data_IF_986417831866
#
_entry.id   IF_986417831866
#
_cell.length_a   1.000
_cell.length_b   1.000
_cell.length_c   1.000
_cell.angle_alpha   90.00
_cell.angle_beta   90.00
_cell.angle_gamma   90.00
#
_symmetry.space_group_name_H-M   'P 1'
#
loop_
_entity.id
_entity.type
_entity.pdbx_description
1 polymer ?
#
# COMPACT_ATOMS: atom_id res chain seq x y z
N UNK A 1 -59.14 -26.31 -21.03
CA UNK A 1 -60.51 -26.11 -19.98
C UNK A 1 -60.07 -25.73 -18.82
N UNK A 2 -60.81 -24.67 -18.37
CA UNK A 2 -60.27 -24.44 -16.60
C UNK A 2 -59.01 -23.24 -16.22
N UNK A 3 -58.94 -22.16 -16.48
CA UNK A 3 -59.89 -20.83 -16.17
C UNK A 3 -59.07 -20.52 -14.35
N UNK A 4 -58.00 -19.34 -14.34
CA UNK A 4 -57.81 -18.23 -13.66
C UNK A 4 -59.12 -18.05 -12.15
N UNK A 5 -58.43 -17.96 -10.96
CA UNK A 5 -58.26 -16.29 -10.28
C UNK A 5 -57.06 -16.66 -9.57
N UNK A 6 -56.52 -15.13 -9.41
CA UNK A 6 -56.75 -13.93 -8.62
C UNK A 6 -57.11 -14.33 -6.95
N UNK A 7 -55.95 -13.67 -6.20
CA UNK A 7 -56.35 -13.69 -4.86
C UNK A 7 -55.53 -12.32 -4.52
N UNK A 8 -55.98 -11.43 -4.72
CA UNK A 8 -55.07 -9.90 -3.96
C UNK A 8 -55.57 -9.99 -2.62
N UNK A 9 -54.76 -10.24 -1.37
CA UNK A 9 -55.11 -9.40 0.34
C UNK A 9 -54.07 -8.86 0.86
N UNK A 10 -54.44 -7.86 0.79
CA UNK A 10 -53.72 -6.55 1.84
C UNK A 10 -53.65 -6.82 3.23
N UNK A 11 -53.06 -6.85 4.20
CA UNK A 11 -52.72 -6.33 5.14
C UNK A 11 -51.76 -5.43 5.91
N UNK A 12 -51.69 -4.57 6.15
CA UNK A 12 -50.65 -3.52 6.29
C UNK A 12 -50.40 -4.33 8.11
N UNK A 13 -49.13 -4.16 8.78
CA UNK A 13 -49.31 -3.75 10.49
C UNK A 13 -48.47 -3.49 11.20
N UNK A 14 -48.59 -2.12 11.34
CA UNK A 14 -48.27 -1.09 11.97
C UNK A 14 -47.97 -1.31 13.00
N UNK A 15 -46.86 -1.88 14.56
CA UNK A 15 -47.34 -1.24 15.63
C UNK A 15 -45.75 -0.96 15.83
N UNK A 16 -45.46 -0.23 16.64
CA UNK A 16 -46.34 0.70 17.40
C UNK A 16 -45.75 0.67 18.97
N UNK A 17 -44.64 0.93 19.78
CA UNK A 17 -44.38 1.18 20.89
C UNK A 17 -42.85 1.10 21.44
N UNK A 18 -42.86 2.87 21.13
CA UNK A 18 -42.80 3.80 22.96
C UNK A 18 -41.91 2.92 23.37
N UNK A 19 -40.84 3.66 23.55
CA UNK A 19 -39.89 4.15 25.13
C UNK A 19 -38.71 4.84 25.09
N UNK A 20 -40.29 5.85 25.39
CA UNK A 20 -39.00 7.40 26.19
C UNK A 20 -39.13 6.67 27.69
N UNK A 21 -37.37 6.57 27.84
CA UNK A 21 -36.61 6.57 29.42
C UNK A 21 -36.53 7.76 29.81
N UNK A 22 -36.98 8.01 30.78
CA UNK A 22 -37.04 9.30 31.37
C UNK A 22 -35.21 9.63 32.37
N UNK A 23 -35.62 11.08 32.31
CA UNK A 23 -34.30 11.16 32.99
C UNK A 23 -34.72 11.59 34.03
N UNK A 24 -33.67 11.09 35.22
CA UNK A 24 -33.13 11.80 36.17
C UNK A 24 -32.59 10.49 36.94
N UNK A 25 -30.93 10.85 37.56
CA UNK A 25 -30.70 10.88 39.20
C UNK A 25 -29.95 12.38 39.47
N UNK A 26 -30.70 12.54 40.48
CA UNK A 26 -30.11 13.36 41.69
C UNK A 26 -29.04 12.80 42.33
N UNK A 27 -27.42 13.56 42.03
CA UNK A 27 -26.87 14.07 43.54
C UNK A 27 -25.68 14.16 42.74
N UNK A 28 -25.02 15.52 43.16
CA UNK A 28 -23.83 15.76 43.82
C UNK A 28 -22.77 15.26 44.62
N UNK A 29 -21.73 14.39 44.18
CA UNK A 29 -20.60 14.85 45.51
C UNK A 29 -19.75 15.89 44.18
N UNK A 30 -19.33 16.41 45.12
CA UNK A 30 -17.44 16.95 44.78
C UNK A 30 -17.03 16.32 45.36
N UNK A 31 -16.00 16.07 44.63
CA UNK A 31 -14.62 15.61 44.65
C UNK A 31 -13.88 17.31 44.55
N UNK A 32 -12.79 17.69 45.37
CA UNK A 32 -12.09 18.67 45.60
C UNK A 32 -10.87 17.92 45.40
N UNK A 33 -10.04 17.64 44.29
CA UNK A 33 -8.60 17.46 44.24
C UNK A 33 -7.90 18.47 43.40
N UNK A 34 -7.20 19.67 44.20
CA UNK A 34 -5.89 20.45 44.36
C UNK A 34 -4.98 19.42 42.81
N UNK A 35 -4.76 19.55 41.92
CA UNK A 35 -3.26 18.68 41.25
C UNK A 35 -2.02 19.85 41.79
N UNK A 36 -1.21 20.09 42.98
CA UNK A 36 0.28 20.82 43.11
C UNK A 36 1.15 20.45 41.75
N UNK A 37 1.06 21.44 41.09
CA UNK A 37 1.97 21.51 40.08
C UNK A 37 3.55 21.51 40.54
N UNK A 38 4.35 20.50 41.09
CA UNK A 38 5.48 20.64 41.23
C UNK A 38 6.57 20.48 39.74
N UNK A 39 7.26 21.53 39.12
CA UNK A 39 7.56 22.08 38.40
C UNK A 39 9.21 20.96 38.42
N UNK A 40 9.26 19.63 38.23
CA UNK A 40 10.89 18.81 38.27
C UNK A 40 11.57 19.30 36.79
N UNK A 41 12.64 20.29 36.99
CA UNK A 41 13.59 20.79 35.98
C UNK A 41 14.92 18.95 35.96
N UNK A 42 14.52 18.92 34.61
CA UNK A 42 15.10 17.83 34.04
C UNK A 42 16.88 18.33 33.88
N UNK A 43 17.83 17.94 34.69
CA UNK A 43 19.14 18.92 34.09
C UNK A 43 19.72 17.65 32.83
N UNK A 44 19.69 18.96 31.57
CA UNK A 44 20.55 17.88 30.57
C UNK A 44 22.02 17.89 30.71
N UNK A 45 22.54 16.81 30.65
CA UNK A 45 23.89 16.92 30.18
C UNK A 45 24.60 15.41 30.07
N UNK A 46 24.66 15.17 28.55
CA UNK A 46 24.78 14.19 27.44
C UNK A 46 25.72 14.62 27.34
N UNK A 47 27.05 14.41 27.65
CA UNK A 47 28.52 14.51 27.40
C UNK A 47 28.82 13.81 25.98
N UNK A 48 28.29 14.71 24.81
CA UNK A 48 28.92 13.28 23.56
C UNK A 48 30.51 13.73 23.33
N UNK A 49 31.28 12.70 23.15
CA UNK A 49 32.68 12.83 22.18
C UNK A 49 32.89 11.63 21.67
N UNK A 50 32.43 10.93 20.66
CA UNK A 50 32.96 10.47 19.21
C UNK A 50 34.30 11.23 18.74
N UNK A 51 35.19 9.80 19.56
CA UNK A 51 36.86 9.89 18.75
C UNK A 51 36.89 9.49 17.07
N UNK A 52 36.67 10.33 16.06
CA UNK A 52 36.60 9.59 14.73
C UNK A 52 38.13 9.66 14.27
N UNK A 53 38.89 9.21 13.87
CA UNK A 53 39.80 9.31 13.07
C UNK A 53 39.83 7.48 12.47
N UNK A 54 39.05 7.48 11.20
CA UNK A 54 40.00 6.64 10.31
C UNK A 54 40.74 6.68 9.62
N UNK A 55 41.78 6.13 9.53
CA UNK A 55 42.97 6.00 8.93
C UNK A 55 43.40 5.49 7.40
N UNK A 56 42.63 6.70 6.06
CA UNK A 56 42.67 5.81 4.69
C UNK A 56 43.89 6.19 4.12
N UNK A 57 44.80 4.93 3.94
CA UNK A 57 45.26 5.13 3.10
C UNK A 57 45.96 4.23 1.96
N UNK A 58 44.90 3.49 1.12
CA UNK A 58 45.47 2.76 -0.15
C UNK A 58 45.94 3.06 -0.83
N UNK A 59 47.38 2.38 -0.99
CA UNK A 59 48.13 1.92 -1.71
C UNK A 59 47.86 1.86 -3.18
N UNK A 60 47.42 2.60 -3.95
CA UNK A 60 47.29 2.43 -5.41
C UNK A 60 48.42 2.18 -6.34
N UNK A 61 48.68 0.45 -7.06
CA UNK A 61 49.39 0.31 -7.77
C UNK A 61 48.98 -0.76 -8.93
N UNK A 62 48.16 -0.27 -9.79
CA UNK A 62 48.43 -1.19 -11.29
C UNK A 62 49.81 -0.92 -12.03
N UNK A 63 50.32 -1.52 -11.46
CA UNK A 63 51.48 -2.08 -13.26
C UNK A 63 51.11 -3.74 -13.28
N UNK A 64 50.93 -3.37 -14.95
CA UNK A 64 51.23 -4.25 -16.31
C UNK A 64 50.22 -4.36 -17.28
N UNK A 65 50.61 -3.96 -17.94
CA UNK A 65 51.14 -4.39 -19.70
C UNK A 65 50.07 -5.73 -19.69
N UNK A 66 49.54 -5.46 -20.81
CA UNK A 66 48.69 -6.51 -21.69
C UNK A 66 50.08 -7.32 -22.78
N UNK A 67 50.99 -7.80 -22.91
CA UNK A 67 51.44 -8.40 -23.66
C UNK A 67 50.54 -8.98 -25.03
N UNK A 68 50.48 -8.09 -26.45
CA UNK A 68 50.18 -8.82 -27.82
C UNK A 68 51.39 -9.91 -28.05
N UNK A 69 50.69 -10.91 -28.19
CA UNK A 69 51.05 -12.01 -28.92
C UNK A 69 50.55 -12.32 -30.06
N UNK A 70 50.87 -12.21 -31.77
CA UNK A 70 49.97 -12.81 -32.79
C UNK A 70 49.88 -13.70 -32.77
N UNK A 71 48.46 -14.04 -33.54
CA UNK A 71 47.43 -15.10 -33.85
C UNK A 71 48.19 -15.86 -35.23
N UNK A 72 47.95 -17.46 -34.45
CA UNK A 72 48.50 -18.57 -35.97
C UNK A 72 46.88 -18.28 -36.52
N UNK A 73 46.92 -18.61 -38.03
CA UNK A 73 46.39 -19.26 -39.17
C UNK A 73 44.65 -19.33 -38.78
N UNK A 74 43.99 -18.72 -40.00
CA UNK A 74 42.31 -19.16 -40.19
C UNK A 74 42.28 -20.69 -40.82
N UNK A 75 42.01 -21.41 -40.00
CA UNK A 75 40.62 -22.63 -40.45
C UNK A 75 39.57 -22.11 -41.31
N UNK A 76 39.35 -22.69 -42.76
CA UNK A 76 38.66 -22.31 -43.47
C UNK A 76 37.15 -22.09 -43.21
N UNK A 77 36.79 -21.42 -43.00
CA UNK A 77 35.37 -20.16 -43.22
C UNK A 77 34.39 -21.49 -43.51
N UNK A 78 33.89 -22.14 -42.63
CA UNK A 78 32.30 -22.60 -42.60
C UNK A 78 31.18 -21.25 -42.67
N UNK A 79 30.56 -21.20 -43.35
CA UNK A 79 28.84 -20.17 -43.36
C UNK A 79 28.81 -19.98 -42.58
N UNK A 80 28.80 -19.72 -41.18
CA UNK A 80 27.75 -19.77 -40.29
C UNK A 80 26.96 -18.38 -40.64
N UNK A 81 25.80 -18.78 -40.83
CA UNK A 81 24.66 -18.34 -41.30
C UNK A 81 24.18 -17.08 -40.11
N UNK A 82 24.27 -15.90 -40.17
CA UNK A 82 23.89 -15.07 -39.32
C UNK A 82 23.10 -15.22 -38.43
N UNK A 83 23.87 -15.91 -37.19
CA UNK A 83 22.44 -16.20 -35.84
C UNK A 83 21.89 -14.92 -36.10
N UNK A 84 20.49 -14.39 -36.14
CA UNK A 84 20.03 -13.29 -35.91
C UNK A 84 20.51 -12.94 -34.01
N UNK A 85 21.04 -12.46 -33.78
CA UNK A 85 20.86 -11.77 -32.03
C UNK A 85 19.78 -11.07 -31.94
N UNK A 86 18.32 -11.57 -31.81
CA UNK A 86 17.45 -10.85 -31.77
C UNK A 86 17.62 -10.15 -30.57
N UNK A 87 17.54 -8.61 -30.37
CA UNK A 87 17.83 -7.60 -29.35
C UNK A 87 16.44 -7.94 -28.73
N UNK A 88 16.47 -8.57 -27.40
CA UNK A 88 15.23 -8.79 -26.72
C UNK A 88 14.92 -7.32 -26.97
N UNK A 89 13.43 -7.36 -26.79
CA UNK A 89 12.33 -5.75 -26.86
C UNK A 89 13.24 -5.19 -25.30
N UNK A 90 13.32 -3.73 -25.99
CA UNK A 90 13.56 -3.13 -24.96
C UNK A 90 12.83 -3.32 -23.62
N UNK A 91 13.48 -3.27 -22.24
CA UNK A 91 13.00 -3.43 -21.45
C UNK A 91 11.45 -2.72 -20.87
N UNK A 92 10.37 -3.52 -21.04
CA UNK A 92 9.19 -1.78 -20.63
C UNK A 92 9.78 -1.32 -19.28
N UNK A 93 9.82 0.09 -20.23
CA UNK A 93 9.69 1.15 -18.99
C UNK A 93 8.85 0.81 -17.75
N UNK A 94 9.18 1.82 -16.87
CA UNK A 94 8.22 1.47 -15.21
C UNK A 94 6.72 2.22 -15.63
N UNK A 95 6.19 0.89 -15.36
CA UNK A 95 4.59 0.82 -15.86
C UNK A 95 3.97 2.15 -15.20
N UNK A 96 3.41 2.89 -15.58
CA UNK A 96 2.90 3.81 -15.30
C UNK A 96 2.17 3.93 -14.12
N UNK A 97 2.45 4.93 -13.16
CA UNK A 97 0.87 4.88 -11.84
C UNK A 97 -0.24 4.97 -12.35
N UNK A 98 -1.11 4.15 -12.05
CA UNK A 98 -2.69 4.57 -12.40
C UNK A 98 -3.22 5.89 -11.61
N UNK A 99 -4.04 6.64 -12.40
CA UNK A 99 -4.07 8.14 -12.08
C UNK A 99 -6.10 8.23 -11.96
N UNK A 100 -7.18 6.98 -12.97
CA UNK A 100 -7.62 7.13 -12.34
C UNK A 100 -8.13 5.68 -12.21
N UNK A 101 -9.52 5.32 -12.13
CA UNK A 101 -10.19 4.47 -11.76
C UNK A 101 -10.60 3.43 -12.69
N UNK A 102 -10.49 4.31 -14.05
CA UNK A 102 -10.23 3.41 -15.45
C UNK A 102 -9.07 2.60 -15.85
N UNK A 103 -7.84 3.40 -15.47
CA UNK A 103 -6.51 3.35 -15.85
C UNK A 103 -6.05 1.72 -14.83
N UNK A 104 -6.76 2.04 -13.30
CA UNK A 104 -6.80 1.02 -12.71
C UNK A 104 -6.99 -0.43 -13.14
N UNK A 105 -8.34 -0.47 -13.57
CA UNK A 105 -9.56 -1.10 -13.94
C UNK A 105 -8.68 -1.73 -15.23
N UNK A 106 -8.10 -1.09 -16.02
CA UNK A 106 -7.37 -1.45 -17.50
C UNK A 106 -6.27 -2.28 -16.90
N UNK A 107 -5.16 -1.83 -15.96
CA UNK A 107 -4.29 -2.89 -15.56
C UNK A 107 -4.54 -4.01 -14.74
N UNK A 108 -5.61 -4.09 -14.37
CA UNK A 108 -6.27 -5.33 -13.23
C UNK A 108 -6.76 -6.36 -14.82
N UNK A 109 -6.96 -6.17 -15.46
CA UNK A 109 -7.77 -6.64 -16.54
C UNK A 109 -6.13 -7.37 -17.78
N UNK A 110 -5.61 -6.60 -17.75
CA UNK A 110 -4.21 -6.71 -18.19
C UNK A 110 -3.59 -7.97 -18.25
N UNK A 111 -3.24 -7.70 -16.36
CA UNK A 111 -3.14 -8.89 -15.69
C UNK A 111 -3.31 -9.97 -15.93
N UNK A 112 -4.52 -10.24 -16.40
CA UNK A 112 -5.00 -11.39 -16.68
C UNK A 112 -5.25 -12.77 -15.63
N UNK A 113 -4.80 -12.23 -14.65
CA UNK A 113 -4.91 -12.83 -13.85
C UNK A 113 -5.60 -14.18 -12.44
N UNK A 114 -6.03 -14.86 -12.56
CA UNK A 114 -6.94 -15.36 -11.58
C UNK A 114 -6.79 -14.75 -10.59
N UNK A 115 -7.70 -14.35 -9.16
CA UNK A 115 -6.84 -13.53 -8.20
C UNK A 115 -6.73 -14.43 -7.20
N UNK A 116 -5.91 -14.53 -6.38
CA UNK A 116 -5.86 -15.14 -5.43
C UNK A 116 -6.64 -14.31 -3.75
N UNK A 117 -7.30 -15.38 -3.09
CA UNK A 117 -8.04 -14.79 -2.25
C UNK A 117 -7.35 -14.94 -0.57
N UNK A 118 -7.27 -13.52 -0.55
CA UNK A 118 -6.41 -13.39 0.73
C UNK A 118 -7.31 -12.39 1.83
N UNK A 119 -7.25 -12.10 2.95
CA UNK A 119 -7.61 -11.22 3.87
C UNK A 119 -6.32 -10.15 4.17
N UNK A 120 -5.30 -10.56 3.68
CA UNK A 120 -4.03 -10.04 4.08
C UNK A 120 -2.68 -10.14 3.39
N UNK A 121 -1.72 -9.71 2.82
CA UNK A 121 -0.54 -10.18 2.36
C UNK A 121 0.88 -9.02 2.28
N UNK A 122 1.73 -9.35 1.99
CA UNK A 122 2.77 -8.57 1.96
C UNK A 122 3.18 -8.52 0.33
N UNK A 123 3.35 -7.45 -0.18
CA UNK A 123 4.36 -7.43 -1.77
C UNK A 123 6.00 -8.03 -1.45
N UNK A 124 6.46 -8.56 -2.59
CA UNK A 124 8.14 -8.40 -2.25
C UNK A 124 8.87 -7.02 -1.88
N UNK A 125 8.25 -6.17 -2.10
CA UNK A 125 8.67 -4.67 -1.73
C UNK A 125 8.50 -4.54 -0.05
N UNK A 126 7.47 -5.24 0.44
CA UNK A 126 7.75 -4.85 2.12
C UNK A 126 6.12 -4.70 2.45
N UNK A 127 5.36 -4.07 1.17
CA UNK A 127 4.06 -3.09 1.06
C UNK A 127 3.19 -3.86 2.36
N UNK A 128 2.72 -3.97 3.25
CA UNK A 128 1.42 -4.70 3.74
C UNK A 128 0.20 -4.13 3.90
N UNK A 129 -0.90 -5.03 2.79
CA UNK A 129 -2.33 -4.96 2.78
C UNK A 129 -3.40 -5.74 3.36
N UNK A 130 -4.45 -4.79 3.69
CA UNK A 130 -5.53 -5.76 4.27
C UNK A 130 -6.63 -5.31 3.77
N UNK A 131 -7.14 -6.26 2.76
CA UNK A 131 -8.16 -6.45 1.76
C UNK A 131 -9.23 -6.83 2.88
N UNK A 132 -9.22 -7.40 3.73
CA UNK A 132 -10.15 -7.62 4.36
C UNK A 132 -10.16 -7.47 6.16
N UNK A 133 -10.32 -6.58 6.73
CA UNK A 133 -10.26 -6.26 8.05
C UNK A 133 -11.28 -5.60 8.97
N UNK A 134 -11.57 -5.68 9.89
CA UNK A 134 -12.45 -4.67 10.74
C UNK A 134 -12.05 -3.39 11.43
N UNK A 135 -10.37 -2.89 11.25
CA UNK A 135 -10.13 -1.81 11.59
C UNK A 135 -9.68 -0.67 10.28
N UNK A 136 -9.18 -1.46 9.31
CA UNK A 136 -8.75 -0.84 8.30
C UNK A 136 -8.88 -1.88 7.05
N UNK A 137 -9.31 -1.18 5.59
CA UNK A 137 -8.67 -1.98 4.58
C UNK A 137 -8.22 -1.08 3.18
N UNK A 138 -6.98 -1.45 3.26
CA UNK A 138 -5.84 -0.75 3.02
C UNK A 138 -4.34 -0.99 2.51
N UNK A 139 -3.52 -0.35 2.10
CA UNK A 139 -2.07 -0.45 2.13
C UNK A 139 -0.98 0.47 3.10
N UNK A 140 0.04 -0.44 3.95
CA UNK A 140 0.79 0.13 4.47
C UNK A 140 2.13 0.15 3.63
N UNK A 141 3.46 0.98 3.67
CA UNK A 141 4.48 1.20 3.03
C UNK A 141 4.90 0.43 4.65
N UNK A 142 6.68 -0.47 3.73
CA UNK A 142 7.53 -1.24 4.77
C UNK A 142 7.87 0.15 5.95
N UNK A 143 8.42 1.02 5.46
CA UNK A 143 9.00 1.96 6.61
C UNK A 143 8.83 3.92 5.97
N UNK A 144 8.55 4.56 6.48
CA UNK A 144 8.66 5.92 5.85
C UNK A 144 7.94 6.49 5.81
N UNK A 145 7.43 6.73 4.97
CA UNK A 145 6.20 7.73 3.87
C UNK A 145 6.43 8.12 2.70
N UNK A 146 5.78 9.37 1.53
CA UNK A 146 5.51 9.54 0.52
C UNK A 146 5.81 10.78 1.15
N UNK A 147 7.15 11.71 1.20
CA UNK A 147 6.56 13.17 1.35
C UNK A 147 5.37 13.91 0.56
N UNK A 148 4.23 14.63 1.15
CA UNK A 148 3.53 15.17 1.04
C UNK A 148 3.00 16.39 2.19
N UNK A 149 3.76 17.40 2.11
CA UNK A 149 3.64 18.30 2.81
C UNK A 149 2.29 19.25 2.96
N UNK A 150 1.87 19.27 1.19
CA UNK A 150 0.78 20.04 1.44
C UNK A 150 -0.41 19.44 1.62
N UNK A 151 -0.60 18.01 1.44
CA UNK A 151 -1.27 17.07 2.08
C UNK A 151 -1.37 16.76 3.97
N UNK A 152 -0.35 16.91 4.19
CA UNK A 152 -0.13 16.57 5.75
C UNK A 152 -0.13 17.33 6.67
N UNK A 153 0.11 18.74 6.15
CA UNK A 153 0.93 19.56 6.85
C UNK A 153 2.41 20.03 6.79
N UNK A 154 2.77 21.45 6.86
CA UNK A 154 3.82 21.63 6.87
C UNK A 154 4.61 22.01 8.31
N UNK A 155 4.14 22.16 9.38
CA UNK A 155 4.37 22.31 10.67
C UNK A 155 3.86 21.52 11.50
N UNK A 156 3.41 20.04 11.35
CA UNK A 156 3.61 19.21 11.89
C UNK A 156 4.13 17.93 11.96
N UNK A 157 4.36 16.86 13.10
CA UNK A 157 5.84 16.54 13.13
C UNK A 157 5.95 15.30 12.17
N UNK A 158 4.72 14.81 11.28
CA UNK A 158 4.61 13.85 10.06
C UNK A 158 4.27 14.80 8.74
N UNK A 159 5.36 14.76 7.92
CA UNK A 159 4.30 15.70 6.92
C UNK A 159 4.44 14.42 5.35
N UNK A 160 3.95 13.21 5.20
CA UNK A 160 4.49 11.98 4.41
C UNK A 160 3.69 10.87 4.96
N UNK A 161 2.81 11.04 3.61
CA UNK A 161 1.93 9.50 4.18
C UNK A 161 2.48 8.07 3.85
N UNK A 162 1.91 7.40 5.54
CA UNK A 162 2.28 6.07 5.37
C UNK A 162 1.52 4.68 4.71
N UNK A 163 0.55 5.63 4.70
CA UNK A 163 -1.02 4.78 4.34
C UNK A 163 -1.73 5.08 3.56
N UNK A 164 -2.67 4.06 2.29
CA UNK A 164 -4.06 4.53 1.74
C UNK A 164 -4.65 3.59 2.21
N UNK A 165 -6.23 3.99 2.66
CA UNK A 165 -6.95 3.26 2.89
C UNK A 165 -8.15 3.64 2.32
N UNK A 166 -9.11 2.52 2.22
CA UNK A 166 -10.76 2.70 1.88
C UNK A 166 -11.25 3.11 3.22
N UNK A 167 -11.64 4.30 2.88
CA UNK A 167 -12.77 4.94 4.32
C UNK A 167 -14.21 4.21 4.07
N UNK A 168 -15.31 5.50 4.72
CA UNK A 168 -16.82 4.95 4.60
C UNK A 168 -17.09 4.79 3.71
N UNK A 169 -17.62 3.77 2.66
CA UNK A 169 -18.41 4.13 1.63
C UNK A 169 -17.45 3.55 0.57
N UNK A 170 -15.81 2.95 0.83
CA UNK A 170 -14.83 2.98 -0.11
C UNK A 170 -14.19 3.85 -0.82
N UNK A 171 -14.20 5.22 -0.30
CA UNK A 171 -13.17 6.31 -1.16
C UNK A 171 -11.92 6.19 -0.48
N UNK A 172 -11.20 6.07 -0.90
CA UNK A 172 -9.32 6.00 -0.59
C UNK A 172 -9.13 7.09 -0.09
N UNK A 173 -8.99 6.93 0.98
CA UNK A 173 -7.92 8.37 1.96
C UNK A 173 -6.65 8.20 2.31
N UNK A 174 -5.61 8.68 2.10
CA UNK A 174 -4.40 8.88 2.02
C UNK A 174 -3.81 9.25 3.84
N UNK A 175 -3.03 8.57 4.47
CA UNK A 175 -3.05 8.90 6.09
C UNK A 175 -1.57 9.45 6.19
N UNK A 176 -1.62 10.29 6.86
CA UNK A 176 -0.50 11.02 7.27
C UNK A 176 -0.28 10.25 8.93
N UNK A 177 1.15 10.08 8.83
CA UNK A 177 1.48 9.33 9.94
C UNK A 177 0.58 8.37 10.54
N UNK A 178 0.58 7.19 9.77
CA UNK A 178 0.27 5.97 10.55
C UNK A 178 1.10 5.10 11.22
N UNK A 179 0.27 4.83 12.46
CA UNK A 179 0.69 3.56 13.20
C UNK A 179 0.48 2.43 12.61
N UNK A 180 1.09 1.50 13.21
CA UNK A 180 0.81 0.63 11.82
C UNK A 180 -0.48 -0.41 11.95
N UNK A 181 -1.06 -1.00 10.79
CA UNK A 181 -1.97 -1.80 9.96
C UNK A 181 -1.52 -3.23 10.12
N UNK A 182 0.10 -3.63 10.63
CA UNK A 182 0.31 -5.10 10.35
C UNK A 182 -0.52 -6.25 11.57
N UNK A 183 -0.88 -7.29 10.84
CA UNK A 183 -1.21 -7.70 11.78
C UNK A 183 -0.50 -9.60 11.31
N UNK A 184 -0.21 -10.04 11.97
CA UNK A 184 0.77 -11.56 11.84
C UNK A 184 -0.62 -12.21 10.97
N UNK A 185 0.63 -12.88 9.90
CA UNK A 185 0.15 -14.10 8.95
C UNK A 185 -0.28 -13.63 7.92
N UNK A 186 0.43 -12.55 7.53
CA UNK A 186 0.53 -12.55 6.13
C UNK A 186 1.29 -12.76 5.17
N UNK A 187 1.03 -13.64 4.20
CA UNK A 187 1.89 -14.39 3.00
C UNK A 187 2.22 -13.26 2.86
N UNK A 188 3.43 -13.50 1.73
CA UNK A 188 4.42 -12.92 0.92
C UNK A 188 3.56 -13.02 -0.39
N UNK A 189 3.17 -12.36 -1.39
CA UNK A 189 2.53 -12.94 -2.84
C UNK A 189 3.52 -11.66 -3.67
N UNK A 190 3.88 -12.86 -4.86
CA UNK A 190 4.74 -12.17 -5.82
C UNK A 190 4.30 -11.26 -6.87
N UNK A 191 5.36 -10.18 -7.23
CA UNK A 191 4.99 -9.21 -7.58
C UNK A 191 4.11 -9.92 -9.78
N UNK A 192 3.34 -9.26 -9.74
CA UNK A 192 2.66 -9.49 -11.55
C UNK A 192 0.93 -10.41 -10.70
N UNK A 193 0.99 -10.83 -9.70
CA UNK A 193 0.10 -11.38 -8.75
C UNK A 193 -1.57 -10.47 -8.53
N UNK A 194 -2.24 -10.55 -8.82
CA UNK A 194 -3.64 -10.40 -8.58
C UNK A 194 -4.10 -10.79 -7.07
N UNK A 195 -4.38 -9.96 -6.20
CA UNK A 195 -4.99 -10.72 -4.88
C UNK A 195 -6.63 -10.24 -4.92
N UNK A 196 -7.29 -10.72 -4.28
CA UNK A 196 -8.84 -10.62 -3.89
C UNK A 196 -9.01 -10.06 -3.00
N UNK A 197 -10.04 -9.64 -2.48
CA UNK A 197 -10.58 -10.10 -0.50
C UNK A 197 -11.62 -11.04 -1.12
N UNK A 198 -11.94 -11.50 0.11
CA UNK A 198 -12.89 -13.06 0.23
C UNK A 198 -14.21 -12.56 -0.36
N UNK A 199 -14.51 -11.42 -0.11
CA UNK A 199 -16.09 -11.05 -1.02
C UNK A 199 -15.99 -10.61 -2.08
N UNK A 200 -14.65 -10.67 -3.02
CA UNK A 200 -14.36 -10.02 -4.23
C UNK A 200 -14.52 -8.45 -4.77
N UNK A 201 -14.75 -7.71 -4.02
CA UNK A 201 -15.01 -6.71 -3.57
C UNK A 201 -14.12 -5.28 -3.88
N UNK A 202 -12.87 -5.74 -3.38
CA UNK A 202 -11.18 -5.18 -3.61
C UNK A 202 -10.44 -6.04 -4.25
N UNK A 203 -9.91 -5.75 -4.81
CA UNK A 203 -9.18 -6.40 -5.72
C UNK A 203 -7.81 -5.74 -5.99
N UNK A 204 -6.35 -6.24 -5.90
CA UNK A 204 -5.18 -5.17 -5.83
C UNK A 204 -4.09 -6.12 -6.69
N UNK A 205 -3.73 -5.45 -7.55
CA UNK A 205 -2.37 -6.15 -8.75
C UNK A 205 -1.18 -5.70 -7.83
N UNK A 206 -0.10 -6.40 -7.83
CA UNK A 206 0.86 -6.27 -7.66
C UNK A 206 1.93 -5.97 -8.33
N UNK A 207 2.53 -4.77 -8.59
CA UNK A 207 3.52 -4.22 -9.41
C UNK A 207 5.18 -4.07 -8.53
N UNK A 208 5.95 -4.65 -9.87
CA UNK A 208 7.44 -3.83 -8.90
C UNK A 208 7.37 -2.38 -8.27
N UNK A 209 6.42 -1.31 -9.20
CA UNK A 209 6.68 -0.17 -8.44
C UNK A 209 5.85 -0.22 -7.14
N UNK A 210 4.72 -1.07 -7.13
CA UNK A 210 3.74 -0.75 -5.82
C UNK A 210 2.69 -1.89 -6.12
N UNK A 211 1.48 -1.25 -5.67
CA UNK A 211 0.27 -1.74 -5.18
C UNK A 211 -1.10 -1.45 -5.59
N UNK A 212 -1.48 -1.39 -6.34
CA UNK A 212 -2.85 -0.57 -7.34
C UNK A 212 -4.28 -1.48 -6.33
N UNK A 213 -4.92 -1.09 -5.87
CA UNK A 213 -5.91 -1.40 -5.29
C UNK A 213 -7.33 -0.64 -5.17
N UNK A 214 -8.30 -1.66 -6.00
CA UNK A 214 -9.52 -0.98 -6.36
C UNK A 214 -10.27 -1.84 -5.13
N UNK A 215 -11.97 -0.72 -5.12
CA UNK A 215 -12.67 -1.36 -4.75
C UNK A 215 -13.97 -1.41 -6.01
N UNK A 216 -14.29 -2.46 -6.21
CA UNK A 216 -15.08 -2.97 -7.50
C UNK A 216 -16.27 -2.30 -7.49
N UNK A 217 -17.10 -2.56 -5.75
CA UNK A 217 -18.40 -1.73 -5.67
C UNK A 217 -18.40 -0.07 -5.56
N UNK A 218 -17.38 0.18 -5.16
CA UNK A 218 -17.53 1.99 -4.94
C UNK A 218 -16.94 2.58 -6.08
N UNK A 219 -16.53 2.14 -7.17
CA UNK A 219 -15.97 2.54 -8.61
C UNK A 219 -14.33 3.26 -8.14
N UNK A 220 -14.03 3.46 -6.71
CA UNK A 220 -13.18 3.60 -6.43
C UNK A 220 -11.39 3.12 -6.52
N UNK A 221 -10.36 3.67 -6.37
CA UNK A 221 -9.45 2.79 -5.63
C UNK A 221 -7.87 3.76 -5.39
N UNK A 222 -6.67 3.35 -5.49
CA UNK A 222 -5.38 3.95 -4.98
C UNK A 222 -4.59 3.32 -5.80
N UNK A 223 -2.93 3.57 -5.77
CA UNK A 223 -2.03 3.23 -6.36
C UNK A 223 -0.87 3.59 -4.87
N UNK A 224 -0.06 2.64 -4.09
CA UNK A 224 0.81 2.85 -3.34
C UNK A 224 2.01 2.59 -3.41
N UNK A 225 3.33 3.23 -3.58
CA UNK A 225 4.22 2.42 -4.12
C UNK A 225 5.61 3.59 -3.49
N UNK A 226 6.25 4.09 -4.47
CA UNK A 226 7.07 5.11 -4.22
C UNK A 226 6.76 6.66 -3.98
N UNK A 227 5.47 6.10 -4.60
CA UNK A 227 4.24 7.70 -4.94
C UNK A 227 3.21 6.74 -4.35
N UNK A 228 2.18 7.47 -4.08
CA UNK A 228 0.52 7.62 -4.30
C UNK A 228 -0.27 8.18 -5.54
N UNK A 229 -1.31 7.79 -5.34
CA UNK A 229 -2.30 8.24 -5.77
C UNK A 229 -3.76 7.48 -5.47
N UNK A 230 -4.59 8.59 -5.47
CA UNK A 230 -6.05 7.85 -4.96
C UNK A 230 -7.26 8.32 -6.01
N UNK A 231 -8.09 7.85 -6.67
CA UNK A 231 -8.62 8.08 -7.26
C UNK A 231 -10.23 7.41 -7.30
N UNK A 232 -11.13 8.45 -7.43
CA UNK A 232 -12.70 7.82 -7.62
C UNK A 232 -13.05 8.04 -9.12
N UNK A 233 -14.31 7.06 -9.48
CA UNK A 233 -15.11 7.03 -10.47
C UNK A 233 -16.48 7.81 -10.67
#
# INVERSE_FOLDING_TARGET
MSRLPLVALVAVLALGLSACGDDEPSADPTPSDTPTSGPTTPSETPTETPSETPSETPSETPSETPSFTPTPDPTPSETVEPSQTTTPPPAPGPDPVPTTYADALAKLDAAGQEPQTAKRFQTASGIYCLTQSRFAVGCELPSGGIPDPDYCGTDGPVQSVGRVVFGEGGAPTAECNSDTIREPGAASVADGSVVASPSGAVQCLLEASGVTCVDTVAGSGFFLGSSYAVFTG
#
